data_IF_878088287983
#
_entry.id   IF_878088287983
#
_cell.length_a   1.000
_cell.length_b   1.000
_cell.length_c   1.000
_cell.angle_alpha   90.00
_cell.angle_beta   90.00
_cell.angle_gamma   90.00
#
_symmetry.space_group_name_H-M   'P 1'
#
loop_
_entity.id
_entity.type
_entity.pdbx_description
1 polymer ?
#
# COMPACT_ATOMS: atom_id res chain seq x y z
N UNK A 1 -12.24 8.74 -3.70
CA UNK A 1 -12.55 8.74 -4.83
C UNK A 1 -13.72 7.38 -4.96
N UNK A 2 -13.66 6.08 -4.14
CA UNK A 2 -14.66 5.38 -4.58
C UNK A 2 -16.09 6.05 -4.07
N UNK A 3 -16.42 7.00 -3.24
CA UNK A 3 -17.63 7.74 -2.89
C UNK A 3 -18.18 8.69 -3.83
N UNK A 4 -17.25 8.89 -4.76
CA UNK A 4 -17.67 9.89 -6.24
C UNK A 4 -18.43 8.62 -7.01
N UNK A 5 -17.57 7.80 -7.35
CA UNK A 5 -18.23 6.50 -7.77
C UNK A 5 -19.51 5.48 -7.32
N UNK A 6 -19.65 5.84 -6.38
CA UNK A 6 -20.85 5.25 -5.58
C UNK A 6 -22.07 6.56 -5.86
N UNK A 7 -21.60 7.52 -5.81
CA UNK A 7 -22.83 9.39 -6.19
C UNK A 7 -22.99 9.00 -7.63
N UNK A 8 -22.05 8.92 -8.32
CA UNK A 8 -22.35 8.80 -9.77
C UNK A 8 -23.04 7.47 -10.22
N UNK A 9 -23.04 6.63 -9.49
CA UNK A 9 -23.66 5.21 -10.13
C UNK A 9 -25.30 5.63 -9.59
N UNK A 10 -25.54 5.98 -8.09
CA UNK A 10 -26.47 6.54 -7.56
C UNK A 10 -27.66 7.57 -8.81
N UNK A 11 -27.04 8.59 -8.86
CA UNK A 11 -27.90 9.81 -9.71
C UNK A 11 -27.24 9.41 -11.27
N UNK A 12 -27.05 7.91 -11.98
CA UNK A 12 -26.89 7.67 -13.02
C UNK A 12 -26.03 8.54 -13.91
N UNK A 13 -25.02 9.15 -13.08
CA UNK A 13 -24.08 10.05 -13.96
C UNK A 13 -22.79 9.20 -14.37
N UNK A 14 -22.17 9.76 -15.56
CA UNK A 14 -20.96 8.95 -15.86
C UNK A 14 -19.72 9.07 -14.74
N UNK A 15 -19.18 7.71 -14.33
CA UNK A 15 -18.45 7.84 -13.17
C UNK A 15 -17.11 6.81 -13.34
N UNK A 16 -16.49 6.60 -12.39
CA UNK A 16 -15.38 5.42 -12.55
C UNK A 16 -16.41 4.74 -11.65
N UNK A 17 -16.24 3.00 -11.91
CA UNK A 17 -16.38 1.99 -11.07
C UNK A 17 -15.66 1.85 -9.95
N UNK A 18 -17.11 2.01 -8.94
CA UNK A 18 -16.43 1.94 -7.44
C UNK A 18 -15.79 0.45 -6.93
N UNK A 19 -16.63 -0.21 -6.98
CA UNK A 19 -16.17 -1.37 -6.73
C UNK A 19 -14.06 -1.64 -7.00
N UNK A 20 -13.98 -1.22 -8.09
CA UNK A 20 -12.78 -1.23 -9.14
C UNK A 20 -11.54 -0.17 -8.33
N UNK A 21 -12.01 1.38 -7.87
CA UNK A 21 -11.47 2.23 -6.59
C UNK A 21 -11.42 1.28 -5.67
N UNK A 22 -12.31 1.06 -4.91
CA UNK A 22 -12.11 0.58 -3.49
C UNK A 22 -10.96 -0.78 -3.83
N UNK A 23 -10.89 -1.80 -4.68
CA UNK A 23 -9.90 -2.57 -4.76
C UNK A 23 -8.65 -1.33 -5.15
N UNK A 24 -8.24 -0.73 -5.99
CA UNK A 24 -7.29 -0.03 -5.67
C UNK A 24 -6.75 0.73 -4.96
N UNK A 25 -7.31 1.37 -3.82
CA UNK A 25 -7.51 2.07 -2.63
C UNK A 25 -6.71 1.25 -1.80
N UNK A 26 -7.27 -0.06 -1.29
CA UNK A 26 -6.56 -1.12 -0.49
C UNK A 26 -5.53 -1.63 -0.52
N UNK A 27 -4.46 -1.38 -0.30
CA UNK A 27 -2.97 -1.92 -0.84
C UNK A 27 -3.36 -3.39 -0.94
N UNK A 28 -3.68 -4.14 0.32
CA UNK A 28 -3.72 -5.60 0.45
C UNK A 28 -5.25 -6.17 -0.67
N UNK A 29 -5.74 -5.66 -0.48
CA UNK A 29 -7.00 -6.23 -1.61
C UNK A 29 -6.12 -5.73 -3.09
N UNK A 30 -5.69 -5.02 -3.35
CA UNK A 30 -4.50 -5.04 -4.45
C UNK A 30 -3.68 -6.60 -4.55
N UNK A 31 -2.92 -6.39 -3.80
CA UNK A 31 -2.07 -7.67 -3.86
C UNK A 31 -2.49 -9.02 -3.42
N UNK A 32 -3.80 -9.05 -3.09
CA UNK A 32 -4.78 -10.14 -3.51
C UNK A 32 -5.15 -10.93 -4.96
N UNK A 33 -5.29 -9.29 -5.24
CA UNK A 33 -6.28 -9.31 -7.03
C UNK A 33 -4.98 -9.47 -7.67
N UNK A 34 -3.79 -8.75 -7.79
CA UNK A 34 -2.75 -8.88 -8.30
C UNK A 34 -1.85 -10.61 -8.48
N UNK A 35 -1.77 -11.12 -6.93
CA UNK A 35 -1.69 -12.48 -7.15
C UNK A 35 -2.13 -13.44 -7.66
N UNK A 36 -3.70 -13.58 -7.53
CA UNK A 36 -4.85 -14.43 -8.39
C UNK A 36 -4.62 -13.90 -9.41
N UNK A 37 -4.24 -12.49 -10.22
CA UNK A 37 -4.20 -12.79 -11.64
C UNK A 37 -2.75 -13.09 -12.22
N UNK A 38 -1.74 -13.72 -11.48
CA UNK A 38 -0.77 -14.51 -11.95
C UNK A 38 0.87 -13.70 -11.79
N UNK A 39 0.14 -12.28 -11.28
CA UNK A 39 1.35 -10.88 -11.49
C UNK A 39 1.92 -10.99 -10.26
N UNK A 40 3.51 -11.31 -10.31
CA UNK A 40 4.15 -11.74 -8.91
C UNK A 40 4.55 -10.04 -7.86
N UNK A 41 4.06 -10.22 -7.11
CA UNK A 41 4.26 -9.57 -5.99
C UNK A 41 5.05 -9.73 -4.68
N UNK A 42 5.64 -8.85 -3.96
CA UNK A 42 6.79 -8.90 -3.39
C UNK A 42 5.71 -10.01 -1.92
N UNK A 43 6.46 -10.47 -1.33
CA UNK A 43 5.46 -11.19 0.43
C UNK A 43 5.08 -9.90 1.32
N UNK A 44 4.15 -10.50 1.39
CA UNK A 44 3.22 -9.62 2.03
C UNK A 44 2.38 -10.08 3.13
N UNK A 45 1.27 -9.34 4.40
CA UNK A 45 1.05 -9.55 5.22
C UNK A 45 0.45 -8.73 5.81
N UNK A 46 -0.89 -8.98 6.26
CA UNK A 46 -2.05 -7.59 7.17
C UNK A 46 -1.34 -7.70 8.57
N UNK A 47 -1.91 -6.62 9.59
CA UNK A 47 -1.64 -6.77 10.44
C UNK A 47 -2.79 -5.69 11.24
N UNK A 48 -2.76 -6.25 12.87
CA UNK A 48 -3.89 -5.30 13.11
C UNK A 48 -3.42 -4.73 14.34
N UNK A 49 -2.46 -5.06 14.89
CA UNK A 49 -1.81 -4.83 15.83
C UNK A 49 -0.29 -4.65 16.34
N UNK A 50 0.63 -4.79 17.03
CA UNK A 50 2.31 -4.24 17.37
C UNK A 50 2.62 -5.99 17.22
N UNK A 51 2.15 -7.43 18.14
CA UNK A 51 2.45 -8.57 17.98
C UNK A 51 2.42 -9.27 16.40
N UNK A 52 1.13 -8.52 16.15
CA UNK A 52 1.12 -8.91 14.30
C UNK A 52 1.70 -8.46 13.03
N UNK A 53 1.91 -7.50 13.91
CA UNK A 53 3.24 -7.09 12.97
C UNK A 53 4.60 -7.21 13.18
N UNK A 54 5.49 -7.21 14.41
CA UNK A 54 6.34 -8.23 14.36
C UNK A 54 6.46 -9.70 13.88
N UNK A 55 5.20 -10.59 13.97
CA UNK A 55 4.97 -11.82 14.22
C UNK A 55 5.50 -11.38 12.11
N UNK A 56 4.79 -10.59 11.21
CA UNK A 56 5.05 -10.53 9.62
C UNK A 56 6.26 -10.37 9.56
N UNK A 57 7.09 -9.35 10.59
CA UNK A 57 7.95 -9.11 9.71
C UNK A 57 9.03 -10.29 10.20
N UNK A 58 9.15 -11.22 11.50
CA UNK A 58 9.86 -12.29 11.27
C UNK A 58 8.90 -13.23 10.41
N UNK A 59 8.39 -13.74 10.05
CA UNK A 59 8.29 -14.63 8.99
C UNK A 59 8.41 -14.44 7.38
N UNK A 60 8.31 -12.94 7.13
CA UNK A 60 9.07 -12.34 5.59
C UNK A 60 10.69 -11.90 6.05
N UNK A 61 10.97 -12.11 6.61
CA UNK A 61 12.87 -11.25 7.05
C UNK A 61 12.98 -9.61 6.31
N UNK A 62 13.81 -9.38 7.61
CA UNK A 62 14.05 -8.07 6.84
C UNK A 62 15.34 -7.25 6.04
N UNK A 63 15.35 -6.48 5.22
CA UNK A 63 14.51 -5.52 5.37
C UNK A 63 12.55 -5.29 5.01
N UNK A 64 11.83 -4.73 5.96
CA UNK A 64 10.52 -4.55 5.28
C UNK A 64 9.99 -3.64 5.15
N UNK A 65 8.88 -3.67 4.73
CA UNK A 65 8.14 -2.21 4.61
C UNK A 65 6.80 -1.84 5.07
N UNK A 66 6.55 -1.21 6.06
CA UNK A 66 5.82 -0.96 6.88
C UNK A 66 4.71 0.28 6.38
N UNK A 67 3.50 0.24 6.13
CA UNK A 67 2.68 1.07 5.23
C UNK A 67 1.18 1.02 6.18
N UNK A 68 0.22 2.32 6.01
CA UNK A 68 -1.42 2.26 6.05
C UNK A 68 -1.32 1.15 4.73
N UNK A 69 -2.94 0.54 5.31
CA UNK A 69 -3.57 -0.20 3.69
C UNK A 69 -3.96 0.47 3.05
N UNK A 70 -4.67 1.52 3.79
CA UNK A 70 -4.85 2.81 2.66
C UNK A 70 -4.39 4.39 3.23
N UNK A 71 -3.79 5.02 2.26
CA UNK A 71 -3.11 6.50 2.58
C UNK A 71 -2.21 6.21 0.82
N UNK A 72 -2.04 7.58 0.49
CA UNK A 72 -1.56 8.32 -0.57
C UNK A 72 -0.04 8.81 -0.37
N UNK A 73 0.47 9.25 -1.16
CA UNK A 73 1.74 9.99 -1.18
C UNK A 73 2.72 9.74 -0.22
N UNK A 74 2.97 8.19 -0.20
CA UNK A 74 4.05 7.72 0.52
C UNK A 74 4.04 8.03 2.76
N UNK A 75 2.80 8.70 2.99
CA UNK A 75 2.76 9.28 4.03
C UNK A 75 2.35 7.44 4.71
N UNK A 76 3.03 7.30 5.90
CA UNK A 76 2.96 6.78 7.03
C UNK A 76 3.77 5.56 6.00
N UNK A 77 4.55 5.66 4.98
CA UNK A 77 5.36 4.24 4.77
C UNK A 77 7.01 4.56 5.15
N UNK A 78 7.36 3.39 5.34
CA UNK A 78 8.63 3.15 5.92
C UNK A 78 9.26 2.08 5.79
N UNK A 79 10.71 2.16 5.24
CA UNK A 79 11.23 0.79 5.29
C UNK A 79 12.03 1.06 6.85
N UNK A 80 11.89 -0.68 7.56
CA UNK A 80 12.25 -0.54 8.91
C UNK A 80 13.71 -1.64 8.26
N UNK A 81 14.58 -1.97 9.04
CA UNK A 81 15.71 -2.74 8.87
C UNK A 81 16.24 -3.66 9.65
N UNK A 82 15.51 -2.95 11.13
CA UNK A 82 15.94 -3.64 12.23
C UNK A 82 14.51 -3.89 12.90
N UNK A 83 14.25 -4.67 13.96
CA UNK A 83 13.38 -4.99 14.98
C UNK A 83 12.76 -4.00 15.42
N UNK A 84 13.42 -2.77 16.37
CA UNK A 84 13.88 -1.79 16.68
C UNK A 84 12.53 -0.80 15.87
N UNK A 85 13.47 -0.79 14.65
CA UNK A 85 12.57 0.40 13.35
C UNK A 85 11.55 -0.52 12.96
N UNK A 86 10.72 -1.64 13.60
CA UNK A 86 9.53 -1.70 13.24
C UNK A 86 8.76 -1.71 14.15
N UNK A 87 9.09 -1.98 15.39
CA UNK A 87 8.75 -1.39 16.80
C UNK A 87 8.45 -0.05 17.03
N UNK A 88 8.68 0.50 16.86
CA UNK A 88 8.76 2.34 16.69
C UNK A 88 7.76 2.96 15.23
N UNK A 89 8.27 2.29 14.05
CA UNK A 89 6.92 2.73 13.40
C UNK A 89 5.78 2.20 13.36
N UNK A 90 5.13 0.67 14.00
CA UNK A 90 4.23 0.30 14.23
C UNK A 90 3.48 1.48 15.52
N UNK A 91 4.33 1.97 16.49
CA UNK A 91 4.04 2.70 17.43
C UNK A 91 3.33 4.08 17.22
N UNK A 92 4.35 4.46 16.09
CA UNK A 92 3.76 5.69 15.24
C UNK A 92 2.52 5.26 14.47
N UNK A 93 1.95 4.16 13.37
CA UNK A 93 1.13 3.94 13.00
C UNK A 93 0.04 4.07 13.42
N UNK A 94 -0.09 3.22 15.01
CA UNK A 94 -0.98 2.77 15.77
C UNK A 94 -1.42 4.13 16.63
N UNK A 95 -0.74 5.14 16.61
CA UNK A 95 -0.58 6.75 17.87
C UNK A 95 -1.76 7.33 17.26
N UNK A 96 -2.23 7.25 16.36
CA UNK A 96 -3.94 7.83 16.16
C UNK A 96 -3.55 9.55 15.87
N UNK A 97 -2.24 10.13 15.88
CA UNK A 97 -2.45 11.41 15.22
C UNK A 97 -2.28 11.62 14.38
N UNK A 98 -2.42 10.68 13.20
CA UNK A 98 -2.43 11.30 11.63
C UNK A 98 -3.36 11.70 11.21
N UNK A 99 -3.54 12.26 10.48
CA UNK A 99 -4.92 13.32 9.34
C UNK A 99 -5.17 11.95 8.34
N UNK A 100 -4.29 11.14 8.07
CA UNK A 100 -4.84 9.90 7.18
C UNK A 100 -5.74 8.78 8.16
N UNK A 101 -6.58 9.13 9.17
CA UNK A 101 -7.15 8.44 9.91
C UNK A 101 -8.06 6.86 8.45
N UNK A 102 -7.18 5.92 8.74
CA UNK A 102 -7.76 4.82 8.18
C UNK A 102 -7.12 3.87 8.30
N UNK A 103 -8.07 3.13 8.84
CA UNK A 103 -7.54 1.35 9.90
C UNK A 103 -6.46 1.44 10.58
N UNK A 104 -6.78 0.60 12.05
CA UNK A 104 -5.83 -0.07 12.42
C UNK A 104 -4.55 -0.77 11.87
N UNK A 105 -4.72 -1.05 10.68
CA UNK A 105 -4.67 -2.38 9.44
C UNK A 105 -3.16 -1.62 8.90
N UNK A 106 -2.26 -2.53 9.12
CA UNK A 106 -0.84 -2.22 9.01
C UNK A 106 -0.50 -3.21 7.65
N UNK A 107 0.21 -2.86 6.53
CA UNK A 107 0.65 -4.03 5.57
C UNK A 107 1.74 -3.66 5.76
N UNK A 108 2.50 -5.13 6.00
CA UNK A 108 3.75 -5.62 6.53
C UNK A 108 4.57 -6.18 5.28
N UNK A 109 5.55 -5.98 4.10
CA UNK A 109 5.65 -5.76 2.64
C UNK A 109 7.54 -6.42 2.56
N UNK A 110 7.51 -7.25 1.92
CA UNK A 110 8.91 -7.11 1.62
C UNK A 110 9.84 -5.95 1.32
N UNK A 111 10.91 -6.05 1.63
CA UNK A 111 11.82 -5.08 0.76
C UNK A 111 12.01 -5.36 -0.95
N UNK A 112 11.28 -5.09 -1.87
CA UNK A 112 12.24 -5.10 -3.06
C UNK A 112 12.98 -4.16 -3.76
N UNK A 113 14.34 -4.42 -3.75
CA UNK A 113 14.86 -3.61 -3.97
C UNK A 113 15.43 -3.56 -5.99
N UNK A 114 15.55 -2.52 -6.37
CA UNK A 114 15.74 -2.27 -7.62
C UNK A 114 14.87 -1.13 -8.50
N UNK A 115 14.53 -1.17 -10.09
CA UNK A 115 14.74 -0.08 -10.36
C UNK A 115 12.90 0.37 -10.21
N UNK A 116 12.21 0.91 -10.40
CA UNK A 116 11.09 1.39 -9.99
C UNK A 116 10.82 1.85 -11.46
N UNK A 117 9.26 1.26 -12.02
CA UNK A 117 8.60 1.45 -13.24
C UNK A 117 7.33 1.84 -13.05
N UNK A 118 6.78 2.81 -13.39
CA UNK A 118 5.30 3.03 -13.46
C UNK A 118 4.49 2.92 -15.09
N UNK A 119 3.87 1.90 -15.46
CA UNK A 119 2.98 1.86 -16.33
C UNK A 119 1.70 2.99 -16.21
N UNK A 120 1.62 3.63 -17.29
CA UNK A 120 0.17 4.40 -17.72
C UNK A 120 -0.65 4.10 -19.12
N UNK A 121 -1.99 3.95 -18.46
CA UNK A 121 -3.03 3.31 -19.08
C UNK A 121 -3.79 3.86 -19.51
N UNK A 122 -4.12 3.19 -20.65
CA UNK A 122 -5.80 4.28 -21.19
C UNK A 122 -6.64 3.27 -21.21
N UNK A 123 -7.91 3.43 -20.64
CA UNK A 123 -8.66 1.76 -20.97
C UNK A 123 -8.07 0.71 -20.83
N UNK A 124 -7.72 0.03 -21.84
CA UNK A 124 -6.90 -1.36 -21.74
C UNK A 124 -5.53 -1.31 -22.49
N UNK A 125 -4.94 -0.15 -22.77
CA UNK A 125 -4.05 -0.12 -23.66
C UNK A 125 -3.03 0.83 -22.90
N UNK A 126 -1.68 0.59 -22.77
CA UNK A 126 -0.88 0.52 -22.10
C UNK A 126 -0.14 1.89 -23.45
N UNK A 127 -0.02 3.02 -22.59
CA UNK A 127 0.29 4.37 -23.32
C UNK A 127 1.30 4.79 -23.11
N UNK A 128 2.39 4.49 -22.21
CA UNK A 128 3.53 4.52 -21.85
C UNK A 128 3.67 3.81 -20.37
N UNK A 129 5.48 4.05 -20.35
CA UNK A 129 6.13 3.25 -19.02
C UNK A 129 7.00 4.19 -18.70
N UNK A 130 7.03 5.01 -17.30
CA UNK A 130 7.89 5.63 -16.92
C UNK A 130 8.94 5.04 -15.82
N UNK A 131 9.98 5.48 -15.29
CA UNK A 131 10.91 4.97 -14.39
C UNK A 131 11.26 6.32 -13.39
N UNK A 132 11.54 6.06 -12.29
CA UNK A 132 11.44 7.25 -11.75
C UNK A 132 12.16 6.48 -10.44
N UNK A 133 13.30 7.91 -9.71
CA UNK A 133 13.81 7.73 -8.51
C UNK A 133 13.07 8.27 -7.65
N UNK A 134 13.43 7.79 -6.38
CA UNK A 134 12.20 8.40 -4.84
C UNK A 134 13.89 8.86 -4.18
N UNK A 135 13.78 9.89 -2.97
CA UNK A 135 14.37 9.89 -2.24
C UNK A 135 14.78 9.29 -1.34
N UNK A 136 15.94 9.43 -0.33
CA UNK A 136 16.56 8.60 0.36
C UNK A 136 16.23 7.64 1.16
N UNK A 137 16.41 6.39 1.61
CA UNK A 137 15.48 5.23 2.98
C UNK A 137 15.94 6.73 3.92
N UNK A 138 14.83 6.58 5.05
CA UNK A 138 13.70 5.16 5.11
C UNK A 138 12.58 5.69 4.66
N UNK A 139 12.45 7.07 4.09
CA UNK A 139 10.84 7.29 3.24
C UNK A 139 11.50 7.29 1.63
N UNK A 140 10.16 7.64 1.03
CA UNK A 140 9.97 6.97 -0.27
C UNK A 140 9.13 8.06 -1.10
N UNK A 141 9.66 9.44 -1.37
CA UNK A 141 8.91 10.41 -1.66
C UNK A 141 9.41 11.07 -2.82
#
# INVERSE_FOLDING_TARGET
YATVGKLCRHFDLPGPNPEAVEQCCDKFAQRQLLAQAGVPVPAYRLAAGATEVESAAAEIGLPVILKPVVGIGSSGVRLCRTVDEVAEHTSYLLGGTHIWRSSARILVEEFALGPYYCADLMGNEVIGITAADFDRPPHFV
#
